data_IF_172906284165
#
_entry.id   IF_172906284165
#
_cell.length_a   1.000
_cell.length_b   1.000
_cell.length_c   1.000
_cell.angle_alpha   90.00
_cell.angle_beta   90.00
_cell.angle_gamma   90.00
#
_symmetry.space_group_name_H-M   'P 1'
#
loop_
_entity.id
_entity.type
_entity.pdbx_description
1 polymer ?
#
# COMPACT_ATOMS: atom_id res chain seq x y z
N UNK A 1 3.33 -2.55 26.80
CA UNK A 1 3.85 -1.40 26.09
C UNK A 1 4.62 -1.93 24.57
N UNK A 2 4.04 -1.06 23.72
CA UNK A 2 4.55 -1.65 21.93
C UNK A 2 5.81 -1.39 21.68
N UNK A 3 6.80 -2.43 21.54
CA UNK A 3 8.33 -1.82 21.11
C UNK A 3 7.98 -1.32 20.00
N UNK A 4 8.79 0.08 19.81
CA UNK A 4 9.34 0.72 18.74
C UNK A 4 9.30 -0.06 17.86
N UNK A 5 9.14 -0.37 16.55
CA UNK A 5 9.38 -0.29 15.15
C UNK A 5 10.71 -0.24 14.21
N UNK A 6 10.43 1.43 15.00
CA UNK A 6 11.50 2.11 13.93
C UNK A 6 12.81 2.92 15.01
N UNK A 7 13.45 3.41 14.52
CA UNK A 7 14.59 3.68 15.81
C UNK A 7 14.44 5.82 15.41
N UNK A 8 13.41 6.28 14.73
CA UNK A 8 13.17 7.65 14.46
C UNK A 8 11.46 7.83 14.54
N UNK A 9 11.26 9.14 14.63
CA UNK A 9 9.87 9.63 14.49
C UNK A 9 9.28 9.64 13.37
N UNK A 10 10.69 9.74 12.31
CA UNK A 10 9.99 10.26 10.72
C UNK A 10 9.62 8.60 9.86
N UNK A 11 10.61 7.66 10.33
CA UNK A 11 10.50 6.56 9.70
C UNK A 11 8.59 5.79 10.09
N UNK A 12 8.67 6.26 11.55
CA UNK A 12 7.09 5.90 11.94
C UNK A 12 5.80 6.58 11.61
N UNK A 13 6.19 7.87 11.39
CA UNK A 13 5.15 8.54 10.10
C UNK A 13 4.89 8.24 9.19
N UNK A 14 5.93 7.99 8.48
CA UNK A 14 5.89 7.08 7.00
C UNK A 14 5.22 5.81 7.01
N UNK A 15 5.49 4.66 8.22
CA UNK A 15 4.96 3.72 8.11
C UNK A 15 3.02 4.05 8.53
N UNK A 16 2.93 4.50 9.50
CA UNK A 16 1.64 5.12 9.93
C UNK A 16 0.43 5.65 8.88
N UNK A 17 1.64 6.68 7.62
CA UNK A 17 0.59 6.73 6.98
C UNK A 17 0.30 5.66 5.78
N UNK A 18 1.62 4.28 5.54
CA UNK A 18 1.27 3.21 4.98
C UNK A 18 -0.02 2.39 5.32
N UNK A 19 0.18 2.20 6.82
CA UNK A 19 -0.86 1.59 7.33
C UNK A 19 -2.13 2.43 7.72
N UNK A 20 -2.49 3.16 7.23
CA UNK A 20 -3.57 3.94 7.03
C UNK A 20 -4.18 3.69 5.59
N UNK A 21 -3.18 3.90 4.62
CA UNK A 21 -3.78 3.63 3.31
C UNK A 21 -4.16 2.06 2.97
N UNK A 22 -3.16 1.38 3.74
CA UNK A 22 -3.91 -0.54 3.84
C UNK A 22 -4.97 -0.32 4.42
N UNK A 23 -5.29 0.47 5.21
CA UNK A 23 -6.50 0.56 6.09
C UNK A 23 -7.85 0.53 5.50
N UNK A 24 -7.87 1.89 4.69
CA UNK A 24 -8.63 2.30 3.57
C UNK A 24 -9.56 1.05 2.55
N UNK A 25 -8.72 0.44 1.75
CA UNK A 25 -8.65 -0.56 0.96
C UNK A 25 -9.15 -1.98 1.44
N UNK A 26 -8.46 -2.19 2.40
CA UNK A 26 -8.96 -3.51 3.22
C UNK A 26 -10.29 -3.07 3.84
N UNK A 27 -10.66 -2.40 4.74
CA UNK A 27 -11.55 -2.47 5.52
C UNK A 27 -12.64 -1.40 5.85
N UNK A 28 -11.67 -0.23 4.67
CA UNK A 28 -12.35 1.21 5.26
C UNK A 28 -13.05 1.47 3.73
N UNK A 29 -13.23 2.60 3.73
CA UNK A 29 -13.67 3.11 2.34
C UNK A 29 -12.01 3.50 1.03
N UNK A 30 -12.25 2.91 0.11
CA UNK A 30 -11.62 3.13 -0.56
C UNK A 30 -11.10 4.66 -1.54
N UNK A 31 -12.23 4.77 -1.48
CA UNK A 31 -12.22 5.57 -2.30
C UNK A 31 -11.45 7.28 -1.48
N UNK A 32 -11.17 7.09 -0.19
CA UNK A 32 -10.12 7.43 0.98
C UNK A 32 -8.63 7.82 0.53
N UNK A 33 -8.50 6.88 -0.55
CA UNK A 33 -7.19 6.46 -0.81
C UNK A 33 -6.47 7.73 -1.94
N UNK A 34 -7.88 8.64 -2.08
CA UNK A 34 -6.99 10.21 -2.24
C UNK A 34 -6.39 10.99 -1.66
N UNK A 35 -6.36 10.63 -0.19
CA UNK A 35 -6.28 11.53 0.80
C UNK A 35 -4.60 11.06 1.16
N UNK A 36 -3.84 9.92 0.10
CA UNK A 36 -3.20 8.91 0.62
C UNK A 36 -1.80 8.89 -0.68
N UNK A 37 -3.02 9.46 -1.87
CA UNK A 37 -2.27 8.95 -2.85
C UNK A 37 -1.82 10.16 -3.78
N UNK A 38 -0.82 10.46 -4.25
CA UNK A 38 -0.22 11.48 -4.94
C UNK A 38 -1.24 11.77 -5.92
N UNK A 39 -1.65 12.78 -6.70
CA UNK A 39 -2.04 13.25 -7.95
C UNK A 39 -1.09 12.56 -9.36
N UNK A 40 -0.05 12.30 -9.59
CA UNK A 40 0.86 12.15 -9.83
C UNK A 40 1.77 10.71 -9.64
N UNK A 41 1.22 9.69 -8.70
CA UNK A 41 1.67 8.35 -8.18
C UNK A 41 1.38 7.87 -9.65
N UNK A 42 2.10 6.47 -9.66
CA UNK A 42 2.25 5.23 -10.31
C UNK A 42 2.42 4.43 -9.89
N UNK A 43 1.43 3.15 -10.32
CA UNK A 43 1.81 1.73 -9.89
C UNK A 43 1.81 0.65 -10.48
N UNK A 44 2.54 -0.28 -10.54
CA UNK A 44 2.98 -1.81 -11.56
C UNK A 44 2.73 -2.73 -10.81
N UNK A 45 1.36 -3.35 -11.09
CA UNK A 45 0.93 -4.37 -10.25
C UNK A 45 1.14 -5.76 -11.39
N UNK A 46 0.83 -7.29 -10.65
CA UNK A 46 1.07 -8.35 -11.46
C UNK A 46 0.01 -8.48 -12.23
N UNK A 47 -1.09 -7.71 -12.41
CA UNK A 47 -2.06 -8.31 -12.49
C UNK A 47 -2.58 -6.87 -14.01
N UNK A 48 -1.95 -6.00 -14.19
CA UNK A 48 -2.19 -5.52 -15.00
C UNK A 48 -1.08 -5.52 -15.97
N UNK A 49 -1.59 -5.14 -17.74
CA UNK A 49 -0.57 -5.51 -18.27
C UNK A 49 0.52 -3.99 -18.49
N UNK A 50 -0.20 -2.79 -18.34
CA UNK A 50 0.59 -1.96 -17.97
C UNK A 50 0.31 -1.11 -16.62
N UNK A 51 1.25 -0.40 -16.79
CA UNK A 51 1.26 0.65 -15.41
C UNK A 51 0.31 1.44 -15.27
N UNK A 52 0.07 2.23 -14.17
CA UNK A 52 -0.99 2.83 -14.36
C UNK A 52 -0.72 4.32 -13.74
N UNK A 53 -0.88 5.12 -14.42
CA UNK A 53 -0.51 6.28 -14.28
C UNK A 53 -1.21 7.49 -13.87
N UNK A 54 -1.13 8.46 -12.65
CA UNK A 54 -1.75 9.74 -11.65
C UNK A 54 -2.64 8.45 -10.90
N UNK A 55 -2.49 9.75 -9.69
CA UNK A 55 -3.47 9.27 -8.42
C UNK A 55 -4.43 8.43 -8.80
N UNK A 56 -5.26 9.29 -9.59
CA UNK A 56 -6.86 8.55 -10.32
C UNK A 56 -6.96 7.05 -10.81
N UNK A 57 -6.62 7.09 -10.88
CA UNK A 57 -6.17 5.47 -12.08
C UNK A 57 -5.39 4.86 -11.02
N UNK A 58 -4.71 5.10 -10.04
CA UNK A 58 -4.07 4.20 -9.01
C UNK A 58 -5.26 4.07 -8.26
N UNK A 59 -6.06 4.69 -7.67
CA UNK A 59 -7.22 5.17 -6.74
C UNK A 59 -8.44 3.65 -7.34
N UNK A 60 -8.61 4.14 -8.71
CA UNK A 60 -9.75 3.27 -9.51
C UNK A 60 -8.81 2.07 -9.27
N UNK A 61 -7.82 1.56 -9.34
CA UNK A 61 -7.57 0.15 -10.02
C UNK A 61 -7.59 -0.77 -8.23
N UNK A 62 -7.23 -0.36 -7.03
CA UNK A 62 -7.87 -0.54 -5.79
C UNK A 62 -9.03 -0.78 -5.47
N UNK A 63 -9.30 0.30 -5.42
CA UNK A 63 -11.19 0.24 -5.40
C UNK A 63 -11.44 -0.48 -6.02
N UNK A 64 -11.61 -0.92 -7.31
CA UNK A 64 -11.69 -1.74 -8.59
C UNK A 64 -11.09 -3.44 -7.46
N UNK A 65 -10.52 -3.58 -7.10
CA UNK A 65 -10.08 -5.26 -6.60
C UNK A 65 -11.53 -4.84 -4.92
N UNK A 66 -11.20 -3.94 -4.37
CA UNK A 66 -11.66 -3.97 -2.86
C UNK A 66 -13.32 -3.88 -3.22
N UNK A 67 -13.91 -3.35 -4.40
CA UNK A 67 -15.33 -3.56 -4.94
C UNK A 67 -15.59 -5.72 -5.30
N UNK A 68 -14.61 -5.55 -5.92
CA UNK A 68 -15.08 -7.14 -6.13
C UNK A 68 -14.19 -8.18 -5.66
N UNK A 69 -14.09 -7.87 -4.41
CA UNK A 69 -13.66 -9.23 -3.62
C UNK A 69 -13.94 -8.49 -1.89
N UNK A 70 -13.82 -9.51 -1.19
CA UNK A 70 -14.26 -9.54 -0.12
C UNK A 70 -12.72 -9.83 0.80
N UNK A 71 -11.79 -8.94 1.62
CA UNK A 71 -10.99 -9.61 2.40
C UNK A 71 -10.99 -9.51 3.65
N UNK A 72 -10.77 -10.75 4.04
CA UNK A 72 -10.88 -11.35 5.56
C UNK A 72 -9.60 -11.42 6.01
N UNK A 73 -8.90 -11.32 6.24
CA UNK A 73 -7.50 -10.49 6.42
C UNK A 73 -6.47 -10.10 5.32
N UNK A 74 -5.81 -9.30 6.51
CA UNK A 74 -4.56 -8.48 5.56
C UNK A 74 -3.21 -8.68 6.45
N UNK A 75 -2.60 -9.11 6.67
CA UNK A 75 -0.92 -8.76 7.31
C UNK A 75 0.27 -8.31 6.82
N UNK A 76 0.80 -7.49 7.46
CA UNK A 76 1.76 -6.63 7.05
C UNK A 76 2.76 -7.45 7.58
N UNK A 77 4.06 -7.73 7.07
CA UNK A 77 4.90 -8.72 7.64
C UNK A 77 6.38 -7.67 7.21
N UNK A 78 7.40 -7.60 8.78
CA UNK A 78 9.06 -7.53 8.37
C UNK A 78 9.18 -6.45 7.69
N UNK A 79 8.98 -5.12 7.83
CA UNK A 79 8.43 -3.73 7.55
C UNK A 79 9.85 -3.24 7.70
N UNK A 80 10.37 -2.46 6.43
CA UNK A 80 11.84 -1.21 6.50
C UNK A 80 11.40 -0.35 5.52
N UNK A 81 11.87 0.79 6.30
CA UNK A 81 11.26 2.07 6.09
C UNK A 81 12.55 2.61 6.04
N UNK A 82 12.88 3.25 4.79
CA UNK A 82 14.36 4.14 4.78
C UNK A 82 13.30 5.76 4.33
N UNK A 83 14.04 6.86 4.86
CA UNK A 83 14.26 8.14 4.94
C UNK A 83 15.35 8.65 4.41
N UNK A 84 14.97 9.50 3.07
CA UNK A 84 16.11 10.09 2.58
C UNK A 84 15.46 11.64 2.36
N UNK A 85 15.77 12.15 3.43
CA UNK A 85 14.93 13.79 3.09
C UNK A 85 13.62 13.58 3.47
N UNK A 86 12.83 14.70 2.31
CA UNK A 86 11.57 14.26 1.67
C UNK A 86 10.80 13.51 1.00
N UNK A 87 11.56 11.90 0.90
CA UNK A 87 11.49 11.08 0.60
C UNK A 87 11.51 9.81 1.41
N UNK A 88 11.13 8.89 0.89
CA UNK A 88 10.92 7.43 2.23
C UNK A 88 10.66 5.87 0.59
N UNK A 89 11.69 4.68 1.46
CA UNK A 89 11.02 3.58 0.78
C UNK A 89 10.26 2.78 1.73
N UNK A 90 9.32 2.16 1.62
CA UNK A 90 8.97 1.21 2.73
C UNK A 90 8.89 0.19 1.85
N UNK A 91 9.41 -1.03 2.69
CA UNK A 91 9.33 -2.58 1.66
C UNK A 91 8.93 -3.15 2.88
N UNK A 92 7.94 -4.18 2.60
CA UNK A 92 7.17 -4.56 3.81
C UNK A 92 6.95 -6.10 2.66
N UNK A 93 6.41 -7.28 3.61
CA UNK A 93 5.26 -8.86 2.72
C UNK A 93 4.36 -8.59 3.49
N UNK A 94 3.79 -9.22 2.48
CA UNK A 94 2.21 -9.16 3.03
C UNK A 94 1.20 -10.41 3.07
N UNK A 95 0.58 -11.03 4.01
CA UNK A 95 0.21 -12.40 3.36
C UNK A 95 -1.65 -11.98 3.69
N UNK A 96 -2.73 -12.10 2.97
CA UNK A 96 -4.28 -12.15 2.85
C UNK A 96 -4.93 -13.06 2.74
N UNK A 97 -6.10 -13.31 2.66
CA UNK A 97 -7.23 -13.59 2.33
C UNK A 97 -7.98 -13.13 1.85
N UNK A 98 -8.58 -13.58 0.65
CA UNK A 98 -10.08 -13.20 0.15
C UNK A 98 -10.81 -13.79 -0.59
N UNK A 99 -12.02 -13.38 -0.67
CA UNK A 99 -13.07 -13.93 -1.66
C UNK A 99 -12.66 -13.38 -2.93
N UNK A 100 -13.43 -13.28 -4.12
CA UNK A 100 -14.16 -12.86 -5.06
C UNK A 100 -14.65 -13.93 -5.98
N UNK A 101 -15.72 -13.89 -6.43
CA UNK A 101 -16.47 -14.74 -7.52
C UNK A 101 -16.88 -16.11 -7.08
N UNK A 102 -17.06 -15.96 -5.47
CA UNK A 102 -17.22 -17.03 -4.70
C UNK A 102 -16.22 -18.41 -4.23
N UNK A 103 -14.68 -17.18 -4.46
CA UNK A 103 -13.97 -18.63 -3.99
C UNK A 103 -12.73 -18.09 -2.84
N UNK A 104 -12.75 -18.38 -2.48
CA UNK A 104 -11.44 -18.18 -1.30
C UNK A 104 -9.84 -18.10 -2.20
N UNK A 105 -9.16 -17.13 -1.93
CA UNK A 105 -7.98 -16.78 -2.50
C UNK A 105 -7.16 -16.76 -1.22
N UNK A 106 -6.24 -17.81 -0.89
CA UNK A 106 -5.16 -17.17 0.10
C UNK A 106 -3.41 -17.40 -0.69
N UNK A 107 -2.94 -15.93 -0.30
CA UNK A 107 -1.75 -15.48 -1.02
C UNK A 107 -0.82 -14.61 -0.24
N UNK A 108 0.46 -14.76 -0.43
CA UNK A 108 0.98 -13.43 -0.02
C UNK A 108 2.31 -12.84 -0.71
N UNK A 109 2.36 -12.08 -0.44
CA UNK A 109 3.67 -11.37 -1.76
C UNK A 109 4.58 -9.97 -0.82
N UNK A 110 5.32 -9.41 -1.65
CA UNK A 110 5.97 -8.23 -1.41
C UNK A 110 5.56 -6.84 -2.24
N UNK A 111 5.78 -6.07 -1.36
CA UNK A 111 5.53 -4.77 -1.60
C UNK A 111 6.15 -3.59 -1.42
N UNK A 112 6.52 -2.90 -2.41
CA UNK A 112 7.53 -1.72 -2.06
C UNK A 112 6.77 -0.33 -2.41
N UNK A 113 6.50 0.38 -1.55
CA UNK A 113 5.91 1.64 -1.56
C UNK A 113 6.87 2.84 -1.75
N UNK A 114 7.22 4.04 -2.38
CA UNK A 114 7.68 5.02 -2.55
C UNK A 114 6.69 6.58 -2.23
N UNK A 115 7.59 7.63 -1.12
CA UNK A 115 6.60 8.01 -0.75
C UNK A 115 7.62 9.44 -1.14
N UNK A 116 7.12 10.57 -1.19
CA UNK A 116 7.16 11.95 -0.93
C UNK A 116 6.18 12.65 0.08
N UNK A 117 7.13 13.58 1.33
CA UNK A 117 6.74 15.04 1.59
C UNK A 117 6.66 15.87 1.01
N UNK A 118 5.15 16.36 1.16
CA UNK A 118 5.08 17.81 0.77
C UNK A 118 3.95 18.83 1.41
N UNK A 119 4.10 19.76 1.66
CA UNK A 119 3.11 20.45 2.48
C UNK A 119 2.72 19.35 3.80
N UNK A 120 3.61 18.86 4.38
CA UNK A 120 4.18 18.42 5.77
C UNK A 120 3.29 17.04 5.87
N UNK A 121 3.20 16.76 4.61
CA UNK A 121 2.74 15.61 4.82
C UNK A 121 3.05 14.46 4.02
N UNK A 122 3.21 13.02 4.11
CA UNK A 122 3.60 12.15 3.48
C UNK A 122 2.39 11.07 2.22
N UNK A 123 3.13 11.36 0.99
CA UNK A 123 1.88 11.12 -0.20
C UNK A 123 2.84 9.71 -0.85
N UNK A 124 1.85 8.62 -0.99
CA UNK A 124 2.32 7.46 -2.30
C UNK A 124 2.54 8.00 -3.60
N UNK A 125 3.73 8.24 -3.77
CA UNK A 125 3.88 8.05 -5.31
C UNK A 125 4.25 7.07 -6.52
N UNK A 126 4.56 6.27 -5.40
CA UNK A 126 4.68 4.75 -6.34
C UNK A 126 4.41 3.49 -5.65
N UNK A 127 4.34 2.66 -6.19
CA UNK A 127 3.54 1.53 -5.61
C UNK A 127 4.56 0.05 -6.58
N UNK A 128 4.95 -0.83 -6.28
CA UNK A 128 5.38 -2.06 -7.04
C UNK A 128 4.98 -3.22 -5.65
N UNK A 129 3.84 -4.71 -6.51
CA UNK A 129 3.50 -4.90 -5.48
C UNK A 129 3.93 -6.83 -6.15
N UNK A 130 4.06 -7.70 -5.70
CA UNK A 130 4.28 -9.23 -6.72
C UNK A 130 3.86 -10.12 -5.90
N UNK A 131 3.79 -11.41 -6.04
CA UNK A 131 3.35 -12.77 -5.32
C UNK A 131 4.51 -13.31 -5.15
N UNK A 132 4.72 -13.52 -3.83
CA UNK A 132 6.16 -14.28 -3.99
C UNK A 132 6.12 -15.63 -4.75
N UNK A 133 7.35 -15.77 -5.00
CA UNK A 133 7.89 -16.42 -6.72
C UNK A 133 7.99 -17.71 -6.00
N UNK A 134 7.46 -18.37 -6.56
CA UNK A 134 6.72 -19.98 -6.37
C UNK A 134 8.11 -20.96 -7.02
#
# INVERSE_FOLDING_TARGET
>A
MTATLFDNPVQQEVWTTLRALNDAWTQGNPDDLVEYFHPRMVAVTPVDRHRRDGGAACVAGWKGFAQAATVHYWNEIDPVVNVFGDAAVVAYDFEMAFEMGGQRVEMGGRDLFFFVRENGRWWAVGDQYSPYPR
#
